data_IF_191495357059
#
_entry.id   IF_191495357059
#
_cell.length_a   1.000
_cell.length_b   1.000
_cell.length_c   1.000
_cell.angle_alpha   90.00
_cell.angle_beta   90.00
_cell.angle_gamma   90.00
#
_symmetry.space_group_name_H-M   'P 1'
#
loop_
_entity.id
_entity.type
_entity.pdbx_description
1 polymer ?
#
# COMPACT_ATOMS: atom_id res chain seq x y z
N UNK A 1 21.50 43.13 30.89
CA UNK A 1 21.15 42.65 29.76
C UNK A 1 21.56 41.02 29.56
N UNK A 2 20.71 40.42 30.14
CA UNK A 2 20.30 38.89 30.26
C UNK A 2 19.32 38.34 30.25
N UNK A 3 18.32 38.04 29.50
CA UNK A 3 17.21 37.23 29.26
C UNK A 3 16.48 36.65 27.71
N UNK A 4 16.94 37.87 26.64
CA UNK A 4 15.88 38.05 25.56
C UNK A 4 16.22 36.65 24.36
N UNK A 5 17.53 36.38 25.11
CA UNK A 5 18.34 35.03 23.99
C UNK A 5 18.10 33.78 24.13
N UNK A 6 17.92 33.60 25.37
CA UNK A 6 17.52 32.17 25.83
C UNK A 6 16.21 32.11 25.12
N UNK A 7 14.95 32.78 25.57
CA UNK A 7 13.85 32.98 24.70
C UNK A 7 13.49 32.60 22.77
N UNK A 8 14.25 33.05 22.60
CA UNK A 8 14.49 32.78 21.48
C UNK A 8 14.68 31.21 20.74
N UNK A 9 15.70 30.76 21.11
CA UNK A 9 16.65 29.86 21.12
C UNK A 9 15.12 28.42 21.68
N UNK A 10 14.76 28.67 23.00
CA UNK A 10 13.36 27.74 22.95
C UNK A 10 12.42 27.57 22.04
N UNK A 11 11.68 28.82 21.88
CA UNK A 11 10.91 29.19 21.00
C UNK A 11 11.35 28.26 19.06
N UNK A 12 12.42 28.97 18.69
CA UNK A 12 13.12 28.14 17.82
C UNK A 12 13.22 26.37 17.65
N UNK A 13 13.32 25.85 18.83
CA UNK A 13 13.72 24.47 19.48
C UNK A 13 12.26 23.93 19.42
N UNK A 14 11.14 24.67 20.09
CA UNK A 14 10.08 24.39 19.98
C UNK A 14 9.45 24.10 18.15
N UNK A 15 9.62 24.79 17.90
CA UNK A 15 8.93 24.93 15.95
C UNK A 15 9.68 24.05 15.63
N UNK A 16 10.88 23.39 15.45
CA UNK A 16 11.83 22.75 15.00
C UNK A 16 11.28 21.59 15.43
N UNK A 17 11.07 20.89 16.29
CA UNK A 17 10.17 19.76 17.19
C UNK A 17 8.98 19.88 16.46
N UNK A 18 7.40 20.38 16.26
CA UNK A 18 6.46 20.22 15.73
C UNK A 18 6.72 19.66 13.71
N UNK A 19 7.82 20.09 13.71
CA UNK A 19 8.29 19.56 12.01
C UNK A 19 8.41 18.17 11.78
N UNK A 20 8.52 17.62 12.63
CA UNK A 20 8.83 16.45 12.87
C UNK A 20 7.67 15.63 13.23
N UNK A 21 6.56 16.10 13.52
CA UNK A 21 5.44 15.63 13.61
C UNK A 21 4.69 15.04 12.54
N UNK A 22 5.11 13.83 11.39
CA UNK A 22 4.66 13.31 10.38
C UNK A 22 3.09 13.28 11.09
N UNK A 23 2.41 13.70 10.26
CA UNK A 23 0.70 13.00 10.94
C UNK A 23 0.94 11.30 10.30
N UNK A 24 0.71 10.75 11.42
CA UNK A 24 0.95 8.92 11.53
C UNK A 24 -1.08 9.13 10.67
N UNK A 25 -0.62 9.45 9.55
CA UNK A 25 -1.76 9.30 8.83
C UNK A 25 -2.50 7.92 8.82
N UNK A 26 -3.51 7.64 9.70
CA UNK A 26 -4.08 6.68 9.63
C UNK A 26 -4.04 5.72 8.63
N UNK A 27 -3.15 4.37 7.97
CA UNK A 27 -3.10 3.85 7.01
C UNK A 27 -4.33 3.40 6.91
N UNK A 28 -4.95 3.56 5.55
CA UNK A 28 -6.32 3.70 5.03
C UNK A 28 -6.56 2.14 5.01
N UNK A 29 -7.73 1.62 5.40
CA UNK A 29 -7.87 0.36 5.94
C UNK A 29 -7.62 -0.42 4.63
N UNK A 30 -7.94 0.07 3.50
CA UNK A 30 -7.27 -0.35 1.99
C UNK A 30 -6.10 -0.52 1.80
N UNK A 31 -5.46 0.37 2.13
CA UNK A 31 -4.07 0.52 1.84
C UNK A 31 -2.88 -0.64 2.66
N UNK A 32 -3.38 -0.97 4.07
CA UNK A 32 -3.29 -2.19 4.87
C UNK A 32 -3.77 -3.67 4.18
N UNK A 33 -4.98 -3.65 3.17
CA UNK A 33 -5.07 -5.07 2.48
C UNK A 33 -4.78 -4.77 1.17
N UNK A 34 -4.44 -3.53 0.32
CA UNK A 34 -3.27 -3.47 -0.67
C UNK A 34 -1.91 -4.29 -0.39
N UNK A 35 -1.44 -3.68 0.72
CA UNK A 35 0.12 -4.34 0.91
C UNK A 35 -0.05 -5.71 1.49
N UNK A 36 -1.23 -6.16 2.30
CA UNK A 36 -1.25 -7.86 2.41
C UNK A 36 -1.45 -8.59 0.97
N UNK A 37 -2.04 -7.99 -0.37
CA UNK A 37 -2.22 -8.44 -1.27
C UNK A 37 -1.51 -8.54 -2.21
N UNK A 38 -0.47 -7.53 -1.90
CA UNK A 38 0.56 -7.19 -3.36
C UNK A 38 1.85 -7.88 -2.76
N UNK A 39 2.15 -8.11 -0.93
CA UNK A 39 3.29 -8.31 -0.68
C UNK A 39 3.45 -10.53 -0.90
N UNK A 40 2.09 -11.01 -1.12
CA UNK A 40 1.92 -12.71 -1.70
C UNK A 40 2.60 -12.50 -2.73
N UNK A 41 3.09 -11.46 -3.61
CA UNK A 41 3.25 -12.02 -5.11
C UNK A 41 4.70 -12.58 -5.59
N UNK A 42 5.37 -12.43 -4.36
CA UNK A 42 6.58 -13.32 -4.23
C UNK A 42 6.33 -15.40 -3.81
N UNK A 43 5.37 -15.21 -3.39
CA UNK A 43 4.76 -16.82 -3.34
C UNK A 43 3.76 -17.22 -4.21
N UNK A 44 3.49 -16.54 -5.31
CA UNK A 44 1.87 -17.23 -6.05
C UNK A 44 2.66 -18.15 -6.78
N UNK A 45 3.87 -18.63 -6.66
CA UNK A 45 4.32 -19.85 -7.45
C UNK A 45 4.15 -21.21 -6.69
N UNK A 46 3.90 -21.21 -5.16
CA UNK A 46 3.64 -22.03 -4.38
C UNK A 46 2.35 -22.97 -3.68
N UNK A 47 1.39 -20.98 -4.34
CA UNK A 47 0.21 -21.25 -3.88
C UNK A 47 -0.96 -22.20 -4.71
N UNK A 48 -2.01 -22.27 -3.54
CA UNK A 48 -3.05 -23.46 -4.25
C UNK A 48 -3.77 -22.36 -5.68
N UNK A 49 -4.69 -23.41 -6.35
CA UNK A 49 -5.35 -22.44 -7.14
C UNK A 49 -6.59 -21.58 -6.32
N UNK A 50 -7.24 -22.04 -5.77
CA UNK A 50 -8.21 -21.20 -4.73
C UNK A 50 -7.59 -20.06 -4.07
N UNK A 51 -6.39 -20.39 -3.57
CA UNK A 51 -5.61 -18.66 -3.26
C UNK A 51 -6.01 -17.71 -4.37
N UNK A 52 -5.11 -18.37 -5.36
CA UNK A 52 -4.88 -17.69 -6.32
C UNK A 52 -6.24 -16.88 -7.00
N UNK A 53 -7.32 -17.44 -6.88
CA UNK A 53 -8.69 -17.39 -6.98
C UNK A 53 -8.77 -15.96 -6.20
N UNK A 54 -8.65 -16.31 -4.67
CA UNK A 54 -9.16 -14.96 -3.92
C UNK A 54 -8.27 -14.46 -4.06
N UNK A 55 -7.18 -14.29 -4.29
CA UNK A 55 -6.48 -12.91 -4.57
C UNK A 55 -6.75 -11.91 -5.60
N UNK A 56 -7.35 -12.90 -6.52
CA UNK A 56 -7.42 -11.68 -7.66
C UNK A 56 -8.81 -11.22 -7.62
N UNK A 57 -9.69 -11.95 -6.79
CA UNK A 57 -11.42 -11.48 -6.20
C UNK A 57 -10.68 -10.22 -5.38
N UNK A 58 -9.71 -10.52 -4.30
CA UNK A 58 -9.38 -9.11 -3.54
C UNK A 58 -8.82 -7.94 -4.16
N UNK A 59 -7.81 -8.17 -5.69
CA UNK A 59 -7.30 -7.58 -6.23
C UNK A 59 -8.58 -7.25 -7.10
N UNK A 60 -9.83 -7.50 -7.51
CA UNK A 60 -11.11 -6.52 -8.13
C UNK A 60 -11.79 -5.55 -7.14
N UNK A 61 -11.93 -6.07 -6.03
CA UNK A 61 -12.24 -5.57 -4.64
C UNK A 61 -11.12 -4.36 -4.56
N UNK A 62 -9.68 -4.20 -4.24
CA UNK A 62 -9.04 -3.17 -4.17
C UNK A 62 -9.00 -2.06 -5.32
N UNK A 63 -9.37 -2.29 -6.49
CA UNK A 63 -9.39 -1.45 -7.76
C UNK A 63 -10.57 -0.48 -7.52
N UNK A 64 -11.83 -1.07 -7.12
CA UNK A 64 -12.94 -0.20 -6.88
C UNK A 64 -12.68 0.63 -6.07
N UNK A 65 -11.64 0.77 -4.61
CA UNK A 65 -11.43 1.36 -4.04
C UNK A 65 -10.29 2.46 -4.31
N UNK A 66 -9.44 1.63 -5.02
CA UNK A 66 -8.49 2.80 -5.60
C UNK A 66 -9.02 3.58 -6.41
N UNK A 67 -9.62 3.62 -7.09
CA UNK A 67 -10.52 4.51 -8.40
C UNK A 67 -11.23 5.56 -7.59
N UNK A 68 -11.60 5.61 -6.40
CA UNK A 68 -11.89 6.65 -5.63
C UNK A 68 -11.13 7.57 -5.19
N UNK A 69 -9.98 6.99 -5.50
CA UNK A 69 -8.89 8.17 -4.76
C UNK A 69 -8.48 8.90 -5.71
N UNK A 70 -7.87 10.10 -4.85
CA UNK A 70 -7.31 11.21 -5.57
C UNK A 70 -6.29 10.78 -6.30
N UNK A 71 -6.23 11.64 -7.70
CA UNK A 71 -5.28 11.10 -9.09
C UNK A 71 -3.67 10.32 -8.99
N UNK A 72 -3.17 11.26 -8.42
CA UNK A 72 -1.60 10.54 -7.87
C UNK A 72 -1.81 9.22 -7.17
N UNK A 73 -2.73 9.50 -5.97
CA UNK A 73 -2.53 7.59 -5.12
C UNK A 73 -3.41 6.92 -6.06
N UNK A 74 -4.30 7.28 -7.00
CA UNK A 74 -4.97 6.13 -7.69
C UNK A 74 -3.94 5.57 -8.83
N UNK A 75 -3.20 6.49 -9.31
CA UNK A 75 -2.20 6.08 -10.17
C UNK A 75 -1.20 5.14 -9.70
N UNK A 76 -0.23 5.41 -8.39
CA UNK A 76 0.63 4.64 -7.79
C UNK A 76 -0.19 3.30 -8.16
N UNK A 77 -1.07 3.17 -7.49
CA UNK A 77 -1.55 2.08 -6.61
C UNK A 77 -1.80 0.96 -7.71
N UNK A 78 -3.11 1.52 -8.32
CA UNK A 78 -3.23 0.85 -9.59
C UNK A 78 -2.55 0.11 -10.58
N UNK A 79 -1.56 0.59 -10.94
CA UNK A 79 -0.42 0.31 -11.26
C UNK A 79 0.39 -0.95 -10.54
N UNK A 80 0.69 -0.83 -9.30
CA UNK A 80 1.47 -1.58 -8.59
C UNK A 80 -0.10 -2.94 -8.86
N UNK A 81 -0.87 -2.44 -8.46
CA UNK A 81 -2.75 -3.81 -8.08
C UNK A 81 -2.74 -4.44 -9.34
N UNK A 82 -2.51 -3.56 -10.81
CA UNK A 82 -2.57 -4.34 -11.89
C UNK A 82 -1.56 -5.97 -12.17
N UNK A 83 -0.32 -5.09 -11.78
CA UNK A 83 1.16 -6.42 -12.31
C UNK A 83 0.86 -7.34 -11.07
N UNK A 84 0.37 -7.26 -9.57
CA UNK A 84 0.51 -8.51 -9.00
C UNK A 84 -1.65 -8.93 -9.53
N UNK A 85 -2.23 -8.49 -10.00
CA UNK A 85 -3.19 -9.33 -10.28
C UNK A 85 -3.30 -10.24 -11.64
N UNK A 86 -2.16 -9.49 -12.33
CA UNK A 86 -1.88 -10.66 -13.74
C UNK A 86 -1.31 -11.63 -13.11
N UNK A 87 0.46 -11.24 -12.60
CA UNK A 87 0.75 -12.28 -11.80
C UNK A 87 -0.08 -13.51 -11.32
N UNK A 88 -1.13 -13.28 -10.67
CA UNK A 88 -2.18 -13.99 -10.37
C UNK A 88 -2.67 -14.97 -10.66
N UNK A 89 -3.42 -13.90 -11.87
CA UNK A 89 -4.22 -14.48 -13.20
C UNK A 89 -3.22 -15.78 -13.81
N UNK A 90 -1.83 -15.40 -14.44
CA UNK A 90 -0.63 -16.21 -15.33
C UNK A 90 -0.45 -17.07 -14.14
N UNK A 91 -0.71 -16.99 -12.88
CA UNK A 91 0.27 -18.56 -12.28
C UNK A 91 -1.35 -19.25 -11.68
N UNK A 92 -2.64 -18.86 -12.07
CA UNK A 92 -3.80 -19.53 -11.78
C UNK A 92 -4.07 -20.54 -13.36
N UNK A 93 -3.84 -19.66 -14.38
CA UNK A 93 -3.68 -20.49 -15.39
C UNK A 93 -2.81 -21.83 -15.93
N UNK A 94 -1.42 -21.13 -15.17
CA UNK A 94 -0.48 -22.33 -15.38
C UNK A 94 -0.69 -23.22 -14.76
N UNK A 95 -1.11 -23.24 -13.95
CA UNK A 95 -1.45 -24.08 -12.57
C UNK A 95 -2.74 -25.34 -13.11
N UNK A 96 -3.73 -24.10 -13.79
CA UNK A 96 -5.27 -25.50 -14.30
C UNK A 96 -4.46 -25.83 -15.74
N UNK A 97 -3.74 -25.66 -16.51
CA UNK A 97 -3.00 -26.33 -17.06
C UNK A 97 -2.30 -27.29 -17.05
N UNK A 98 -1.29 -27.39 -15.61
CA UNK A 98 -0.89 -28.49 -15.27
C UNK A 98 -1.86 -29.76 -14.39
N UNK A 99 -2.96 -29.16 -14.40
CA UNK A 99 -3.67 -30.19 -13.55
C UNK A 99 -4.87 -30.89 -14.95
N UNK A 100 -4.68 -30.81 -16.09
CA UNK A 100 -5.03 -31.56 -17.36
C UNK A 100 -4.07 -32.34 -17.55
#
# INVERSE_FOLDING_TARGET
MGNVFNAKRVIAAALLALALVRPVCAEEAWQASFDETCSKSNQAMTMSVQELRDLIVKCDELQKVIETQEASVRKVYLKRLSLCRNLYAYMLEYKQNQAK
#
